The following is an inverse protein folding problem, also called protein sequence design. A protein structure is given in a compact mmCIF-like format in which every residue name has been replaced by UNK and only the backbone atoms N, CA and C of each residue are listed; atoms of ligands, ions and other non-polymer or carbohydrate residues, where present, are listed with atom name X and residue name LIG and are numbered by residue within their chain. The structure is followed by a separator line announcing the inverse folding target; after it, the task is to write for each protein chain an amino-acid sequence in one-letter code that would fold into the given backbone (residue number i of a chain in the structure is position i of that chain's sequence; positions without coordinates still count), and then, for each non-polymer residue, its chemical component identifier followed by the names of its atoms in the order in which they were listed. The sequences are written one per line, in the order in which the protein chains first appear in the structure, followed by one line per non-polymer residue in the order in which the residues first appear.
data_IF_772371515795
#
_entry.id   IF_772371515795
#
_cell.length_a   1.000
_cell.length_b   1.000
_cell.length_c   1.000
_cell.angle_alpha   90.00
_cell.angle_beta   90.00
_cell.angle_gamma   90.00
#
_symmetry.space_group_name_H-M   'P 1'
#
loop_
_entity.id
_entity.type
_entity.pdbx_description
1 polymer ?
#
# COMPACT_ATOMS: atom_id res chain seq x y z
N UNK A 1 -21.62 -12.58 11.61
CA UNK A 1 -22.71 -11.58 10.53
C UNK A 1 -21.10 -11.73 9.66
N UNK A 2 -21.97 -12.21 8.09
CA UNK A 2 -21.19 -11.82 6.73
C UNK A 2 -20.93 -10.10 6.63
N UNK A 3 -19.86 -9.93 6.39
CA UNK A 3 -19.46 -8.29 6.36
C UNK A 3 -19.82 -7.90 4.60
N UNK A 4 -20.67 -7.56 4.07
CA UNK A 4 -20.56 -7.49 2.94
C UNK A 4 -19.24 -7.17 1.83
N UNK A 5 -19.33 -7.84 0.70
CA UNK A 5 -18.11 -8.11 0.03
C UNK A 5 -18.02 -6.84 -0.83
N UNK A 6 -18.46 -6.20 -1.35
CA UNK A 6 -18.45 -4.66 -1.91
C UNK A 6 -17.49 -3.44 -0.98
N UNK A 7 -16.55 -2.69 -1.95
CA UNK A 7 -16.17 -1.87 -1.20
C UNK A 7 -17.09 -0.37 -1.23
N UNK A 8 -16.90 -0.02 -0.09
CA UNK A 8 -17.96 1.39 0.61
C UNK A 8 -17.96 1.93 -0.85
N UNK A 9 -19.12 2.58 -0.79
CA UNK A 9 -19.39 3.95 -2.14
C UNK A 9 -18.71 5.09 -1.37
N UNK A 10 -17.17 5.89 -1.65
CA UNK A 10 -16.80 6.77 -1.50
C UNK A 10 -16.58 7.44 -2.63
N UNK A 11 -17.61 8.53 -2.98
CA UNK A 11 -17.00 9.44 -4.04
C UNK A 11 -15.78 10.69 -3.96
N UNK A 12 -15.08 11.12 -5.19
CA UNK A 12 -14.66 12.18 -5.32
C UNK A 12 -14.98 13.24 -4.12
N UNK A 13 -14.52 14.32 -3.15
CA UNK A 13 -15.39 15.44 -2.58
C UNK A 13 -14.76 16.44 -3.49
N UNK A 14 -15.97 17.63 -3.99
CA UNK A 14 -15.63 18.52 -4.65
C UNK A 14 -14.73 19.21 -3.78
N UNK A 15 -13.78 20.34 -4.81
CA UNK A 15 -13.27 21.19 -3.94
C UNK A 15 -14.01 22.39 -2.89
N UNK A 16 -15.37 22.96 -3.49
CA UNK A 16 -15.95 23.34 -2.65
C UNK A 16 -16.74 22.81 -1.78
N UNK A 17 -17.28 21.67 -1.57
CA UNK A 17 -17.49 21.31 -0.52
C UNK A 17 -16.77 20.41 0.68
N UNK A 18 -15.40 20.33 0.35
CA UNK A 18 -14.07 19.80 1.28
C UNK A 18 -14.05 20.03 2.38
N UNK A 19 -14.74 21.68 2.70
CA UNK A 19 -14.59 22.34 4.01
C UNK A 19 -15.38 21.81 5.39
N UNK A 20 -16.57 22.12 4.06
CA UNK A 20 -17.65 21.05 4.68
C UNK A 20 -17.80 19.83 5.17
N UNK A 21 -17.56 18.56 4.30
CA UNK A 21 -17.41 17.54 4.54
C UNK A 21 -15.56 17.11 5.56
N UNK A 22 -15.00 17.86 5.33
CA UNK A 22 -14.09 17.83 6.65
C UNK A 22 -14.52 17.94 7.79
N UNK A 23 -14.84 18.86 8.06
CA UNK A 23 -16.10 19.57 9.41
C UNK A 23 -17.15 18.35 9.89
N UNK A 24 -17.82 17.59 9.03
CA UNK A 24 -18.33 16.61 9.01
C UNK A 24 -17.85 15.98 9.69
N UNK A 25 -16.57 15.01 9.03
CA UNK A 25 -15.79 13.76 9.28
C UNK A 25 -15.02 14.02 10.81
N UNK A 26 -14.73 15.21 10.98
CA UNK A 26 -14.07 15.44 11.93
C UNK A 26 -14.96 15.63 13.47
N UNK A 27 -16.36 15.85 13.30
CA UNK A 27 -17.45 15.55 14.53
C UNK A 27 -17.34 14.14 15.06
N UNK A 28 -17.72 14.50 16.38
CA UNK A 28 -17.50 13.49 17.11
C UNK A 28 -16.17 12.73 17.49
N UNK A 29 -15.28 13.25 17.71
CA UNK A 29 -13.39 12.80 17.82
C UNK A 29 -13.40 12.08 16.74
N UNK A 30 -12.90 12.71 15.31
CA UNK A 30 -12.84 11.62 14.29
C UNK A 30 -13.79 11.20 13.72
N UNK A 31 -14.63 10.62 14.57
CA UNK A 31 -15.75 9.14 14.29
C UNK A 31 -15.74 8.81 12.76
N UNK A 32 -16.44 10.16 12.23
CA UNK A 32 -16.27 9.79 10.37
C UNK A 32 -15.06 9.35 10.11
N UNK A 33 -14.04 10.09 10.25
CA UNK A 33 -12.63 9.24 9.38
C UNK A 33 -12.10 8.14 9.82
N UNK A 34 -12.30 7.86 11.48
CA UNK A 34 -12.26 6.27 11.72
C UNK A 34 -13.15 5.39 11.15
N UNK A 35 -14.28 5.65 10.97
CA UNK A 35 -14.82 4.79 10.05
C UNK A 35 -14.77 4.58 8.38
N UNK A 36 -13.95 5.63 7.96
CA UNK A 36 -13.49 5.56 6.81
C UNK A 36 -12.53 4.98 6.50
N UNK A 37 -11.51 4.78 7.14
CA UNK A 37 -10.45 4.51 7.49
C UNK A 37 -10.48 2.99 7.72
N UNK A 38 -11.23 2.24 8.75
CA UNK A 38 -11.98 1.03 9.05
C UNK A 38 -12.24 0.39 7.60
N UNK A 39 -12.74 1.06 6.75
CA UNK A 39 -13.50 0.61 5.61
C UNK A 39 -12.15 0.33 4.50
N UNK A 40 -11.15 0.82 4.85
CA UNK A 40 -9.74 0.75 3.97
C UNK A 40 -9.19 -0.68 4.02
N UNK A 41 -9.58 -1.52 5.47
CA UNK A 41 -9.19 -2.27 5.91
C UNK A 41 -10.26 -3.91 4.82
N UNK A 42 -10.77 -3.64 4.49
CA UNK A 42 -11.58 -4.08 3.35
C UNK A 42 -10.80 -4.32 1.98
N UNK A 43 -10.56 -3.54 1.52
CA UNK A 43 -9.34 -3.81 0.31
C UNK A 43 -8.59 -5.02 0.09
N UNK A 44 -7.90 -5.51 0.97
CA UNK A 44 -6.80 -6.69 0.82
C UNK A 44 -8.02 -8.10 0.27
N UNK A 45 -9.22 -8.07 0.55
CA UNK A 45 -10.40 -8.73 0.16
C UNK A 45 -10.66 -8.52 -1.69
N UNK A 46 -11.06 -7.25 -1.88
CA UNK A 46 -10.71 -6.71 -2.88
C UNK A 46 -9.82 -6.89 -4.53
N UNK A 47 -8.41 -7.40 -3.47
CA UNK A 47 -7.65 -7.57 -4.84
C UNK A 47 -7.06 -9.32 -4.21
N UNK A 48 -7.75 -10.01 -4.93
CA UNK A 48 -7.27 -11.37 -4.56
C UNK A 48 -5.96 -11.83 -5.37
N UNK A 49 -5.19 -10.94 -6.25
CA UNK A 49 -4.17 -11.34 -7.10
C UNK A 49 -2.82 -10.90 -6.34
N UNK A 50 -2.98 -10.05 -5.06
CA UNK A 50 -2.17 -9.36 -4.42
C UNK A 50 -1.39 -10.45 -3.18
N UNK A 51 -0.33 -11.42 -4.34
CA UNK A 51 0.67 -12.38 -3.16
C UNK A 51 1.65 -11.68 -2.99
N UNK A 52 2.32 -12.49 -1.75
CA UNK A 52 3.69 -11.75 -1.34
C UNK A 52 4.94 -12.84 -1.30
N UNK A 53 4.70 -13.97 -2.14
CA UNK A 53 6.02 -14.85 -2.30
C UNK A 53 7.19 -14.74 -2.18
N UNK A 54 7.59 -13.05 -2.98
CA UNK A 54 9.37 -12.95 -3.07
C UNK A 54 9.43 -12.26 -1.44
N UNK A 55 8.87 -11.82 -0.79
CA UNK A 55 8.90 -11.14 0.64
C UNK A 55 8.64 -12.48 1.64
N UNK A 56 8.16 -13.81 1.35
CA UNK A 56 7.73 -14.65 2.28
C UNK A 56 8.57 -15.36 1.97
N UNK A 57 9.85 -15.84 1.07
CA UNK A 57 10.84 -16.41 0.39
C UNK A 57 12.03 -16.41 2.05
N UNK A 58 12.80 -17.63 2.28
CA UNK A 58 13.06 -18.23 3.82
C UNK A 58 14.41 -16.68 3.17
N UNK A 59 15.00 -17.01 2.55
CA UNK A 59 15.90 -16.07 2.18
C UNK A 59 15.76 -14.31 2.27
N UNK A 60 14.65 -14.44 1.59
CA UNK A 60 14.28 -12.78 2.03
C UNK A 60 13.57 -12.23 3.36
N UNK A 61 13.08 -13.53 4.15
CA UNK A 61 12.21 -12.54 5.38
C UNK A 61 13.38 -11.54 6.48
N UNK A 62 14.63 -12.16 6.70
CA UNK A 62 15.37 -11.24 6.82
C UNK A 62 15.91 -10.05 6.77
N UNK A 63 15.42 -9.54 5.40
CA UNK A 63 15.42 -8.36 4.49
C UNK A 63 14.29 -7.63 5.08
N UNK A 64 13.08 -7.95 5.38
CA UNK A 64 12.16 -7.27 5.67
C UNK A 64 12.46 -6.71 7.84
N UNK A 65 12.28 -5.48 7.98
CA UNK A 65 12.04 -4.63 9.02
C UNK A 65 11.37 -5.28 9.97
N UNK A 66 10.09 -5.58 9.33
CA UNK A 66 8.71 -6.11 9.80
C UNK A 66 7.96 -7.40 9.14
N UNK A 67 7.53 -8.13 10.12
CA UNK A 67 7.32 -9.73 9.43
C UNK A 67 5.91 -9.46 8.82
N UNK A 68 4.96 -8.52 9.14
CA UNK A 68 3.73 -7.99 8.95
C UNK A 68 3.78 -6.95 7.54
N UNK A 69 4.77 -6.33 7.39
CA UNK A 69 4.83 -5.14 6.23
C UNK A 69 5.78 -6.16 5.07
N UNK A 70 5.17 -6.48 4.24
CA UNK A 70 5.38 -7.61 3.09
C UNK A 70 5.41 -6.59 1.93
N UNK A 71 6.29 -6.76 0.61
CA UNK A 71 5.80 -6.57 -0.57
C UNK A 71 5.20 -7.35 -1.62
N UNK A 72 4.54 -6.60 -2.03
CA UNK A 72 3.78 -7.37 -3.05
C UNK A 72 4.23 -7.42 -4.28
N UNK A 73 4.33 -8.62 -4.65
CA UNK A 73 4.97 -9.59 -6.04
C UNK A 73 4.64 -8.40 -6.94
N UNK A 74 3.66 -8.12 -7.36
CA UNK A 74 2.66 -7.67 -8.69
C UNK A 74 3.39 -6.19 -8.70
N UNK A 75 3.88 -5.47 -7.59
CA UNK A 75 4.42 -4.06 -7.86
C UNK A 75 5.74 -3.96 -7.19
N UNK A 76 6.46 -4.98 -6.57
CA UNK A 76 7.48 -4.64 -6.16
C UNK A 76 8.52 -4.73 -6.85
N UNK A 77 9.59 -3.82 -6.61
CA UNK A 77 10.77 -3.35 -7.07
C UNK A 77 11.70 -4.17 -6.94
N UNK A 78 12.55 -4.78 -8.41
CA UNK A 78 13.21 -5.70 -8.67
C UNK A 78 14.52 -5.27 -8.52
N UNK A 79 15.63 -5.92 -8.17
CA UNK A 79 16.73 -5.26 -8.35
C UNK A 79 17.39 -6.32 -9.67
N UNK A 80 18.93 -5.69 -9.57
CA UNK A 80 19.35 -7.11 -10.88
C UNK A 80 19.78 -7.95 -10.32
N UNK A 81 19.71 -8.98 -10.35
CA UNK A 81 19.82 -10.73 -9.81
C UNK A 81 21.37 -10.68 -10.03
N UNK A 82 22.03 -10.98 -8.83
CA UNK A 82 23.34 -11.06 -8.48
C UNK A 82 23.37 -12.91 -8.91
N UNK A 83 24.32 -12.98 -10.01
CA UNK A 83 24.83 -14.70 -10.20
C UNK A 83 25.11 -15.62 -8.34
N UNK A 84 24.55 -16.58 -8.83
CA UNK A 84 24.70 -17.22 -7.69
C UNK A 84 24.39 -17.39 -5.84
N UNK A 85 23.29 -15.87 -5.94
CA UNK A 85 22.72 -15.22 -4.72
C UNK A 85 21.56 -15.29 -4.72
N UNK A 86 20.91 -16.32 -4.13
CA UNK A 86 19.49 -16.45 -4.46
C UNK A 86 18.74 -15.14 -3.64
N UNK A 87 17.83 -14.42 -3.95
CA UNK A 87 17.03 -13.26 -3.55
C UNK A 87 17.89 -12.13 -3.67
N UNK A 88 19.25 -12.22 -4.25
CA UNK A 88 19.69 -10.47 -4.69
C UNK A 88 18.36 -9.67 -5.33
N UNK A 89 18.00 -10.59 -6.06
CA UNK A 89 16.55 -9.38 -7.01
C UNK A 89 16.11 -9.00 -5.53
N UNK A 90 16.01 -9.37 -4.47
CA UNK A 90 14.73 -8.65 -3.82
C UNK A 90 15.45 -6.87 -2.86
N UNK A 91 13.74 -6.23 -2.38
CA UNK A 91 14.15 -5.40 -1.42
C UNK A 91 12.63 -5.32 -1.01
N UNK A 92 12.35 -5.12 -0.30
CA UNK A 92 11.02 -4.43 0.46
C UNK A 92 10.58 -3.13 -0.30
N UNK A 93 10.31 -3.13 -1.44
CA UNK A 93 9.71 -2.02 -1.52
C UNK A 93 8.78 -2.28 -2.88
N UNK A 94 7.33 -1.24 -2.79
CA UNK A 94 6.46 -1.53 -4.03
C UNK A 94 6.84 -0.18 -4.56
N UNK A 95 6.45 -0.27 -5.99
CA UNK A 95 6.03 1.13 -7.23
C UNK A 95 4.74 1.74 -6.57
N UNK A 96 4.58 2.81 -6.93
CA UNK A 96 2.75 3.18 -6.13
C UNK A 96 2.65 4.75 -7.00
N UNK A 97 1.88 4.42 -7.75
CA UNK A 97 1.40 4.85 -8.87
C UNK A 97 0.69 6.84 -8.27
N UNK A 98 1.16 7.93 -7.86
CA UNK A 98 0.56 9.36 -7.81
C UNK A 98 -0.40 9.74 -8.79
N UNK A 99 -1.24 10.80 -8.62
CA UNK A 99 -2.23 11.85 -9.69
C UNK A 99 -1.32 12.46 -10.57
N UNK A 100 -1.98 12.07 -11.38
CA UNK A 100 -1.65 12.14 -13.02
C UNK A 100 -2.39 13.55 -13.44
N UNK A 101 -1.02 14.74 -13.58
CA UNK A 101 -1.76 15.98 -14.67
C UNK A 101 -1.22 15.69 -16.02
N UNK A 102 -2.14 15.47 -16.79
CA UNK A 102 -2.14 15.56 -18.47
C UNK A 102 -1.00 15.84 -19.40
N UNK A 103 0.52 16.23 -19.01
CA UNK A 103 1.53 16.11 -19.71
C UNK A 103 2.94 16.13 -18.98
N UNK A 104 3.31 14.32 -19.60
CA UNK A 104 4.66 14.07 -20.42
C UNK A 104 5.37 13.53 -18.86
N UNK A 105 4.70 13.19 -17.70
CA UNK A 105 5.88 11.80 -16.66
C UNK A 105 4.73 11.22 -15.93
N UNK A 106 4.97 9.79 -16.29
CA UNK A 106 5.06 8.37 -14.88
C UNK A 106 5.72 8.99 -14.05
N UNK A 107 5.17 9.20 -12.81
CA UNK A 107 6.18 9.34 -11.82
C UNK A 107 5.59 8.15 -11.14
N UNK A 108 6.51 7.22 -11.15
CA UNK A 108 6.24 5.86 -10.59
C UNK A 108 7.46 6.14 -9.51
N UNK A 109 6.69 6.33 -7.84
CA UNK A 109 7.31 6.40 -6.64
C UNK A 109 7.31 5.10 -6.45
N UNK A 110 9.59 4.90 -5.66
CA UNK A 110 9.04 3.86 -4.94
C UNK A 110 8.57 4.23 -3.63
N UNK A 111 8.00 3.15 -2.73
CA UNK A 111 7.99 3.39 -1.23
C UNK A 111 8.68 2.05 -0.63
N UNK A 112 9.83 2.61 0.14
CA UNK A 112 10.92 1.71 0.66
C UNK A 112 10.14 1.87 2.35
N UNK A 113 10.10 0.35 2.30
CA UNK A 113 10.01 -0.13 3.77
C UNK A 113 11.08 -0.15 4.22
N UNK A 114 11.59 0.91 4.99
CA UNK A 114 12.80 1.10 5.50
C UNK A 114 13.73 -0.42 6.10
N UNK A 115 14.54 -0.68 5.29
CA UNK A 115 16.04 -1.79 5.73
C UNK A 115 16.44 -1.10 7.13
N UNK A 116 16.25 -2.02 7.77
CA UNK A 116 17.13 -1.80 9.08
C UNK A 116 18.54 -2.15 9.24
N UNK A 117 19.88 -1.08 8.92
CA UNK A 117 20.85 -0.93 9.21
C UNK A 117 21.03 -1.47 10.63
N UNK A 118 21.25 -3.05 10.77
CA UNK A 118 22.14 -3.94 11.66
C UNK A 118 23.30 -2.85 11.80
N UNK A 119 23.62 -1.85 13.01
CA UNK A 119 25.10 -1.49 13.45
C UNK A 119 25.14 -2.38 14.19
#
# INVERSE_FOLDING_TARGET
MQMPMTPPDMPPIPKDELAAAYAERQADSDYGFQKEFELLQMLPECFPDRTTHASEARENQPKNRYPDIKAYDQTRVKLAQVDSITGSDYINANYVTGYRVSLYIYNKNIVVSVVKNKS
#
